data_IF_760111593029
#
_entry.id   IF_760111593029
#
_cell.length_a   1.000
_cell.length_b   1.000
_cell.length_c   1.000
_cell.angle_alpha   90.00
_cell.angle_beta   90.00
_cell.angle_gamma   90.00
#
_symmetry.space_group_name_H-M   'P 1'
#
loop_
_entity.id
_entity.type
_entity.pdbx_description
1 polymer ?
#
# COMPACT_ATOMS: atom_id res chain seq x y z
N UNK A 1 16.47 -34.17 -33.86
CA UNK A 1 15.59 -34.84 -33.62
C UNK A 1 14.78 -34.97 -32.23
N UNK A 2 13.68 -34.82 -31.73
CA UNK A 2 13.36 -34.46 -30.26
C UNK A 2 14.18 -35.57 -29.80
N UNK A 3 15.11 -35.45 -28.16
CA UNK A 3 15.45 -36.32 -27.42
C UNK A 3 14.52 -37.45 -27.22
N UNK A 4 14.88 -38.73 -26.74
CA UNK A 4 13.99 -39.66 -26.66
C UNK A 4 13.96 -40.27 -25.20
N UNK A 5 13.31 -40.83 -24.58
CA UNK A 5 12.96 -41.15 -23.03
C UNK A 5 14.01 -42.83 -23.46
N UNK A 6 14.93 -43.09 -22.67
CA UNK A 6 15.93 -44.00 -22.57
C UNK A 6 15.08 -45.22 -22.33
N UNK A 7 15.03 -46.34 -23.30
CA UNK A 7 14.59 -47.68 -23.34
C UNK A 7 13.31 -47.38 -23.77
N UNK A 8 12.93 -46.29 -24.96
CA UNK A 8 11.41 -46.72 -24.90
C UNK A 8 11.47 -45.55 -26.41
N UNK A 9 10.37 -45.87 -26.86
CA UNK A 9 9.91 -44.99 -28.52
C UNK A 9 9.31 -43.75 -28.04
N UNK A 10 9.18 -43.15 -26.62
CA UNK A 10 8.59 -42.06 -26.43
C UNK A 10 9.58 -40.78 -26.76
N UNK A 11 8.95 -39.30 -27.05
CA UNK A 11 9.82 -38.41 -26.85
C UNK A 11 9.57 -37.61 -25.95
N UNK A 12 10.32 -37.31 -25.64
CA UNK A 12 10.33 -35.64 -24.89
C UNK A 12 10.48 -34.23 -25.37
N UNK A 13 9.20 -33.80 -24.88
CA UNK A 13 8.88 -32.69 -25.58
C UNK A 13 9.86 -31.20 -24.85
N UNK A 14 11.04 -31.07 -25.03
CA UNK A 14 11.84 -30.02 -24.53
C UNK A 14 10.95 -28.26 -24.73
N UNK A 15 10.62 -27.50 -23.85
CA UNK A 15 10.80 -26.15 -23.68
C UNK A 15 11.76 -25.74 -23.63
N UNK A 16 12.06 -24.48 -23.95
CA UNK A 16 13.08 -23.79 -23.67
C UNK A 16 12.30 -22.31 -22.81
N UNK A 17 12.83 -22.27 -22.25
CA UNK A 17 12.69 -21.28 -21.24
C UNK A 17 13.71 -20.02 -20.72
N UNK A 18 13.70 -19.25 -20.34
CA UNK A 18 14.66 -18.50 -19.32
C UNK A 18 13.95 -17.72 -18.16
N UNK A 19 14.81 -17.58 -17.01
CA UNK A 19 14.25 -17.52 -15.79
C UNK A 19 14.99 -15.59 -16.25
N UNK A 20 13.94 -15.00 -15.21
CA UNK A 20 14.09 -13.40 -15.69
C UNK A 20 13.93 -12.45 -14.46
N UNK A 21 14.16 -11.74 -13.69
CA UNK A 21 13.97 -10.73 -12.88
C UNK A 21 13.08 -9.46 -13.28
N UNK A 22 11.98 -9.44 -13.28
CA UNK A 22 11.05 -8.33 -13.88
C UNK A 22 10.72 -7.07 -12.66
N UNK A 23 11.31 -6.00 -13.17
CA UNK A 23 11.73 -4.50 -12.38
C UNK A 23 11.04 -3.72 -12.46
N UNK A 24 9.57 -3.64 -12.14
CA UNK A 24 8.83 -3.08 -12.53
C UNK A 24 8.94 -0.93 -12.00
N UNK A 25 10.39 -0.33 -12.17
CA UNK A 25 10.78 0.88 -12.00
C UNK A 25 9.97 1.95 -11.90
N UNK A 26 8.81 1.56 -13.15
CA UNK A 26 7.79 3.40 -13.14
C UNK A 26 7.15 3.14 -11.97
N UNK A 27 6.02 1.77 -11.73
CA UNK A 27 5.09 1.77 -10.43
C UNK A 27 5.54 1.88 -9.28
N UNK A 28 6.72 1.32 -8.85
CA UNK A 28 7.22 1.85 -7.51
C UNK A 28 8.13 2.84 -7.55
N UNK A 29 7.64 3.88 -8.40
CA UNK A 29 8.17 4.86 -8.27
C UNK A 29 7.24 6.72 -7.75
N UNK A 30 5.58 5.71 -8.36
CA UNK A 30 4.59 6.79 -8.23
C UNK A 30 4.11 6.89 -6.77
N UNK A 31 3.96 7.87 -6.40
CA UNK A 31 3.66 8.39 -4.61
C UNK A 31 2.08 8.36 -4.68
N UNK A 32 1.28 9.34 -5.56
CA UNK A 32 0.03 9.82 -5.82
C UNK A 32 -0.42 9.38 -6.88
N UNK A 33 -1.61 8.08 -6.52
CA UNK A 33 -2.60 7.72 -7.27
C UNK A 33 -4.04 8.48 -7.56
N UNK A 34 -4.21 8.61 -8.46
CA UNK A 34 -5.10 9.71 -8.80
C UNK A 34 -4.84 11.06 -9.76
N UNK A 35 -6.25 11.78 -9.86
CA UNK A 35 -6.14 13.15 -10.60
C UNK A 35 -6.26 14.52 -9.58
N UNK A 36 -6.88 13.97 -8.87
CA UNK A 36 -6.83 15.46 -7.57
C UNK A 36 -5.72 15.95 -7.02
N UNK A 37 -5.62 17.30 -7.02
CA UNK A 37 -4.98 18.26 -6.72
C UNK A 37 -5.42 18.73 -5.83
N UNK A 38 -4.03 19.17 -4.83
CA UNK A 38 -4.64 20.15 -3.69
C UNK A 38 -2.73 20.54 -2.77
N UNK A 39 -2.88 21.78 -2.44
CA UNK A 39 -2.15 22.26 -1.80
C UNK A 39 -1.33 21.00 -0.66
N UNK A 40 -0.28 21.43 -0.27
CA UNK A 40 0.30 20.11 1.04
C UNK A 40 -0.09 20.97 1.85
N UNK A 41 -0.22 22.13 2.41
CA UNK A 41 -0.62 22.25 3.51
C UNK A 41 -2.57 22.31 3.81
N UNK A 42 -3.72 21.71 2.52
CA UNK A 42 -4.85 20.82 2.78
C UNK A 42 -5.31 19.66 3.92
N UNK A 43 -6.46 19.66 4.03
CA UNK A 43 -6.69 18.34 4.69
C UNK A 43 -6.46 17.01 3.57
N UNK A 44 -5.76 16.32 4.42
CA UNK A 44 -5.95 14.67 4.01
C UNK A 44 -6.21 13.81 5.37
N UNK A 45 -6.40 12.62 4.90
CA UNK A 45 -6.97 11.40 5.11
C UNK A 45 -6.03 10.09 5.33
N UNK A 46 -5.35 10.62 6.53
CA UNK A 46 -4.53 9.01 6.88
C UNK A 46 -5.49 8.04 7.33
N UNK A 47 -4.92 6.62 6.64
CA UNK A 47 -5.80 5.11 7.28
C UNK A 47 -5.10 4.32 7.08
N UNK A 48 -5.52 3.29 8.06
CA UNK A 48 -5.15 1.85 7.77
C UNK A 48 -5.82 1.12 8.25
N UNK A 49 -5.88 -0.47 8.01
CA UNK A 49 -6.49 -1.31 7.89
C UNK A 49 -6.44 -2.53 8.51
N UNK A 50 -6.44 -3.04 9.84
CA UNK A 50 -6.23 -4.22 9.89
C UNK A 50 -7.24 -5.55 9.31
N UNK A 51 -6.56 -6.40 8.85
CA UNK A 51 -7.08 -7.66 7.95
C UNK A 51 -7.04 -8.87 8.41
N UNK A 52 -8.18 -10.21 8.00
CA UNK A 52 -7.69 -11.47 7.96
C UNK A 52 -6.24 -11.90 7.17
N UNK A 53 -5.60 -11.02 6.11
CA UNK A 53 -5.34 -11.72 5.71
C UNK A 53 -4.57 -10.71 4.65
N UNK A 54 -3.61 -11.09 3.51
CA UNK A 54 -3.50 -10.47 2.08
C UNK A 54 -3.78 -9.44 1.21
N UNK A 55 -5.74 -10.36 1.14
CA UNK A 55 -5.44 -10.95 -0.38
C UNK A 55 -7.41 -10.13 -0.14
N UNK A 56 -7.37 -8.49 -0.84
CA UNK A 56 -8.75 -8.25 -0.68
C UNK A 56 -9.77 -9.01 -1.62
N UNK A 57 -9.76 -9.63 -2.08
CA UNK A 57 -10.86 -10.66 -3.10
C UNK A 57 -11.40 -11.70 -1.77
N UNK A 58 -10.42 -12.36 -0.93
CA UNK A 58 -10.45 -13.21 0.06
C UNK A 58 -10.81 -12.80 1.50
N UNK A 59 -9.96 -12.34 1.73
CA UNK A 59 -9.41 -11.85 3.38
C UNK A 59 -10.58 -10.57 3.58
N UNK A 60 -10.66 -10.46 4.90
CA UNK A 60 -11.47 -9.25 5.29
C UNK A 60 -11.00 -8.59 6.04
N UNK A 61 -11.50 -7.20 6.24
CA UNK A 61 -11.11 -5.94 7.11
C UNK A 61 -11.86 -6.48 8.60
N UNK A 62 -11.16 -5.77 9.42
CA UNK A 62 -11.52 -6.14 10.67
C UNK A 62 -11.29 -5.24 11.73
N UNK A 63 -10.77 -4.13 11.39
CA UNK A 63 -10.22 -2.55 11.42
C UNK A 63 -10.43 -1.60 10.63
N UNK A 64 -11.13 -0.04 10.79
CA UNK A 64 -10.76 0.62 10.06
C UNK A 64 -9.88 1.24 11.15
N UNK A 65 -8.78 2.23 11.07
CA UNK A 65 -8.28 3.47 11.44
C UNK A 65 -7.96 4.77 10.53
N UNK A 66 -8.57 5.97 11.04
CA UNK A 66 -8.48 6.86 10.12
C UNK A 66 -8.15 8.23 10.56
N UNK A 67 -7.33 9.32 10.70
CA UNK A 67 -7.30 10.33 11.19
C UNK A 67 -7.40 11.65 9.76
N UNK A 68 -7.94 12.65 9.98
CA UNK A 68 -7.96 13.89 9.55
C UNK A 68 -6.89 14.50 9.87
N UNK A 69 -5.64 14.96 8.49
CA UNK A 69 -4.28 15.78 9.33
C UNK A 69 -4.46 16.95 8.32
N UNK A 70 -4.63 18.23 9.41
CA UNK A 70 -3.82 19.24 8.81
C UNK A 70 -2.82 20.13 9.51
N UNK A 71 -1.81 20.53 8.22
CA UNK A 71 -0.44 21.32 9.20
C UNK A 71 -0.10 20.40 10.39
N UNK A 72 0.26 18.60 9.88
CA UNK A 72 1.03 18.17 10.84
C UNK A 72 -0.08 17.91 11.99
N UNK A 73 -1.05 18.56 12.40
CA UNK A 73 -2.29 18.04 13.35
C UNK A 73 -3.25 17.50 13.17
N UNK A 74 -3.71 16.62 14.28
CA UNK A 74 -4.94 15.98 14.23
C UNK A 74 -6.03 16.63 14.11
N UNK A 75 -7.06 16.66 13.28
CA UNK A 75 -8.21 17.74 13.08
C UNK A 75 -9.31 16.56 13.80
N UNK A 76 -9.73 15.84 13.38
CA UNK A 76 -10.45 14.39 13.08
C UNK A 76 -10.19 12.81 13.40
N UNK A 77 -11.26 12.15 13.93
CA UNK A 77 -10.60 10.52 13.66
C UNK A 77 -11.68 9.78 13.85
N UNK A 78 -11.67 8.72 12.65
CA UNK A 78 -12.08 7.51 12.73
C UNK A 78 -11.90 6.37 13.31
N UNK A 79 -12.71 5.64 13.72
CA UNK A 79 -11.78 4.32 14.28
C UNK A 79 -13.01 3.33 14.28
N UNK A 80 -13.24 1.81 13.88
CA UNK A 80 -14.11 1.28 14.43
C UNK A 80 -13.50 -0.23 13.73
N UNK A 81 -13.89 -1.01 14.56
CA UNK A 81 -14.17 -2.87 14.39
C UNK A 81 -14.77 -3.16 13.57
N UNK A 82 -14.65 -3.81 12.86
CA UNK A 82 -15.26 -4.58 11.74
C UNK A 82 -15.54 -6.03 12.25
N UNK A 83 -16.90 -6.71 12.32
CA UNK A 83 -17.37 -7.97 12.16
C UNK A 83 -16.79 -8.81 10.72
N UNK A 84 -15.75 -9.77 10.52
CA UNK A 84 -15.83 -10.56 9.46
C UNK A 84 -16.38 -11.51 9.54
N UNK A 85 -17.22 -11.60 9.84
CA UNK A 85 -18.28 -12.84 9.75
C UNK A 85 -17.97 -14.51 9.98
N UNK A 86 -16.30 -13.88 10.58
CA UNK A 86 -15.52 -15.82 10.65
C UNK A 86 -14.85 -15.64 11.80
N UNK A 87 -14.34 -16.72 12.37
CA UNK A 87 -13.24 -16.68 13.23
C UNK A 87 -11.87 -16.13 13.03
N UNK A 88 -11.11 -15.40 13.61
CA UNK A 88 -10.19 -15.52 13.54
C UNK A 88 -9.01 -16.37 13.05
N UNK A 89 -7.80 -16.62 12.59
CA UNK A 89 -7.11 -17.63 12.84
C UNK A 89 -5.89 -16.70 13.75
N UNK A 90 -5.16 -18.06 14.62
CA UNK A 90 -4.30 -17.45 15.81
C UNK A 90 -3.34 -16.38 14.92
N UNK A 91 -2.60 -16.87 13.93
CA UNK A 91 -1.55 -15.92 13.30
C UNK A 91 -2.16 -14.40 13.52
N UNK A 92 -3.34 -14.02 12.98
CA UNK A 92 -4.19 -12.87 12.88
C UNK A 92 -4.48 -12.23 13.85
N UNK A 93 -4.83 -12.53 14.99
CA UNK A 93 -4.61 -12.23 16.65
C UNK A 93 -3.47 -12.44 17.31
N UNK A 94 -2.67 -12.80 17.00
CA UNK A 94 -0.73 -12.92 17.56
C UNK A 94 -0.19 -11.27 16.87
N UNK A 95 -0.86 -11.43 15.87
CA UNK A 95 -0.58 -10.06 14.66
C UNK A 95 -0.73 -8.64 15.17
N UNK A 96 -2.08 -8.96 15.27
CA UNK A 96 -3.17 -7.58 15.26
C UNK A 96 -3.34 -7.08 16.75
N UNK A 97 -3.55 -8.20 17.77
CA UNK A 97 -3.70 -8.03 19.22
C UNK A 97 -5.26 -7.72 19.34
N UNK A 98 -5.74 -8.56 17.88
CA UNK A 98 -7.37 -8.09 17.73
C UNK A 98 -7.57 -9.55 18.09
N UNK A 99 -9.32 -9.92 19.45
CA UNK A 99 -10.03 -11.24 19.52
C UNK A 99 -10.74 -11.42 18.96
N UNK A 100 -11.98 -12.40 19.11
CA UNK A 100 -12.66 -12.65 18.15
C UNK A 100 -13.72 -12.14 19.22
N UNK A 101 -13.51 -12.15 20.64
CA UNK A 101 -14.30 -11.12 21.58
C UNK A 101 -14.14 -9.97 21.49
N UNK A 102 -13.32 -9.41 20.79
CA UNK A 102 -13.54 -7.48 20.95
C UNK A 102 -14.37 -7.35 19.50
N UNK A 103 -14.60 -8.21 18.62
CA UNK A 103 -15.36 -8.07 17.29
C UNK A 103 -16.78 -8.49 17.86
N UNK A 104 -16.94 -9.01 18.73
CA UNK A 104 -18.59 -9.39 19.29
C UNK A 104 -19.05 -8.29 19.07
N UNK A 105 -20.29 -7.83 18.37
CA UNK A 105 -21.28 -6.80 18.28
C UNK A 105 -20.32 -5.62 17.40
N UNK A 106 -19.23 -5.77 16.81
CA UNK A 106 -19.00 -4.94 15.89
C UNK A 106 -19.93 -5.16 14.63
N UNK A 107 -19.81 -3.48 14.01
CA UNK A 107 -20.57 -3.95 12.64
C UNK A 107 -20.34 -4.39 11.87
N UNK A 108 -21.03 -4.98 10.70
CA UNK A 108 -20.37 -5.43 9.48
C UNK A 108 -20.24 -4.37 8.42
N UNK A 109 -19.32 -4.88 7.82
CA UNK A 109 -18.72 -4.29 6.29
C UNK A 109 -19.40 -2.93 5.72
N UNK A 110 -20.83 -3.46 5.46
CA UNK A 110 -22.13 -2.86 4.85
C UNK A 110 -22.43 -1.89 5.22
N UNK A 111 -22.17 -2.35 7.06
CA UNK A 111 -22.31 -0.77 7.82
C UNK A 111 -21.28 -0.13 8.23
N UNK A 112 -20.13 -0.05 7.82
CA UNK A 112 -18.89 0.56 8.78
C UNK A 112 -18.38 1.17 7.50
N UNK A 113 -18.67 0.35 6.03
CA UNK A 113 -17.90 1.34 4.75
C UNK A 113 -18.55 2.54 4.39
N UNK A 114 -19.89 2.84 4.42
CA UNK A 114 -20.53 3.71 4.27
C UNK A 114 -19.97 5.36 5.34
N UNK A 115 -20.22 4.50 6.70
CA UNK A 115 -19.50 5.68 7.71
C UNK A 115 -18.41 6.21 7.36
N UNK A 116 -17.34 4.91 7.05
CA UNK A 116 -16.13 5.31 6.60
C UNK A 116 -15.74 6.03 5.39
N UNK A 117 -16.74 5.83 4.09
CA UNK A 117 -16.66 6.69 3.21
C UNK A 117 -17.61 8.39 3.59
N UNK A 118 -18.13 8.43 4.16
CA UNK A 118 -19.04 9.83 5.02
C UNK A 118 -17.76 10.66 5.72
N UNK A 119 -16.84 9.98 6.49
CA UNK A 119 -15.92 10.54 7.00
C UNK A 119 -15.06 10.81 6.02
N UNK A 120 -14.22 10.05 5.10
CA UNK A 120 -13.24 10.71 4.33
C UNK A 120 -13.61 11.67 3.39
N UNK A 121 -15.08 12.13 3.17
CA UNK A 121 -15.79 12.70 2.14
C UNK A 121 -14.87 12.51 0.67
N UNK A 122 -14.75 13.72 0.16
CA UNK A 122 -13.63 14.36 -0.90
C UNK A 122 -11.94 14.73 -0.47
N UNK A 123 -12.04 14.13 0.80
CA UNK A 123 -10.11 14.37 0.73
C UNK A 123 -9.39 13.07 0.09
N UNK A 124 -8.15 13.76 -0.11
CA UNK A 124 -7.06 12.79 -0.02
C UNK A 124 -7.13 11.65 0.69
N UNK A 125 -6.63 10.41 0.28
CA UNK A 125 -6.51 9.49 0.95
C UNK A 125 -4.72 9.50 1.52
N UNK A 126 -4.63 9.21 2.20
CA UNK A 126 -2.81 8.44 2.68
C UNK A 126 -2.64 6.85 3.41
N UNK A 127 -1.69 6.58 2.66
CA UNK A 127 -1.68 5.18 3.31
C UNK A 127 -0.14 4.61 3.46
N UNK A 128 0.43 3.74 4.58
CA UNK A 128 2.17 3.47 3.99
C UNK A 128 1.52 2.10 3.67
N UNK A 129 1.81 2.10 2.48
CA UNK A 129 2.09 1.17 1.09
C UNK A 129 0.19 1.13 0.56
N UNK A 130 0.18 2.11 0.66
CA UNK A 130 -1.29 2.55 -0.15
C UNK A 130 -2.24 1.71 -0.74
N UNK A 131 -1.74 1.12 -1.81
CA UNK A 131 -2.15 -0.02 -2.90
C UNK A 131 -3.07 -1.11 -1.80
N UNK A 132 -2.29 -1.70 -0.71
CA UNK A 132 -3.18 -2.17 0.35
C UNK A 132 -4.21 -2.04 0.48
N UNK A 133 -4.24 -1.17 1.42
CA UNK A 133 -5.26 -0.60 2.45
C UNK A 133 -6.74 -0.03 1.09
N UNK A 134 -5.69 0.73 0.12
CA UNK A 134 -7.40 1.41 -0.75
C UNK A 134 -7.42 -0.19 -1.71
N UNK A 135 -6.45 -1.00 -2.12
CA UNK A 135 -7.06 -2.27 -2.79
C UNK A 135 -8.39 -3.32 -1.82
N UNK A 136 -7.98 -3.06 -0.38
CA UNK A 136 -9.04 -3.43 0.45
C UNK A 136 -10.68 -2.35 0.03
N UNK A 137 -10.96 -1.40 0.30
CA UNK A 137 -11.67 -0.27 0.41
C UNK A 137 -11.84 -0.56 -1.27
N UNK A 138 -11.33 -0.63 -2.61
CA UNK A 138 -12.14 -0.37 -3.73
C UNK A 138 -12.39 -1.94 -4.00
N UNK A 139 -11.54 -2.91 -3.61
CA UNK A 139 -12.85 -4.33 -3.57
C UNK A 139 -14.39 -4.20 -2.91
N UNK A 140 -14.37 -3.60 -1.50
CA UNK A 140 -15.59 -3.37 -0.89
C UNK A 140 -16.70 -2.60 -1.48
N UNK A 141 -16.22 -1.38 -1.77
CA UNK A 141 -16.58 -0.35 -2.64
C UNK A 141 -17.34 -1.07 -3.43
N UNK A 142 -16.67 -2.25 -4.56
CA UNK A 142 -17.03 -2.74 -5.90
C UNK A 142 -18.14 -3.75 -5.49
N UNK A 143 -18.01 -4.53 -4.47
CA UNK A 143 -19.09 -5.57 -3.72
C UNK A 143 -20.08 -5.06 -3.31
N UNK A 144 -20.27 -3.40 -2.68
CA UNK A 144 -21.48 -3.23 -2.36
C UNK A 144 -22.18 -2.04 -3.31
N UNK A 145 -21.38 -1.68 -4.16
CA UNK A 145 -22.17 -0.81 -5.12
C UNK A 145 -21.72 0.44 -5.28
N UNK A 146 -20.69 0.84 -4.25
CA UNK A 146 -19.90 2.49 -4.21
C UNK A 146 -18.84 2.79 -4.89
N UNK A 147 -19.37 3.81 -5.61
CA UNK A 147 -18.02 4.83 -6.63
C UNK A 147 -17.10 4.39 -5.62
N UNK A 148 -15.56 4.27 -6.50
CA UNK A 148 -14.23 4.76 -5.87
C UNK A 148 -13.06 5.25 -6.66
N UNK A 149 -13.38 6.96 -6.54
CA UNK A 149 -12.71 7.69 -7.13
C UNK A 149 -11.80 8.48 -6.49
N UNK A 150 -10.73 7.96 -5.11
CA UNK A 150 -10.10 8.75 -4.56
C UNK A 150 -8.74 8.86 -5.20
N UNK A 151 -7.79 9.90 -5.07
CA UNK A 151 -6.42 9.80 -5.21
C UNK A 151 -6.08 9.57 -4.08
N UNK A 152 -4.77 9.11 -3.78
CA UNK A 152 -4.11 8.68 -2.37
C UNK A 152 -2.45 8.54 -2.92
N UNK A 153 -2.56 9.31 -1.77
CA UNK A 153 -0.41 9.33 -1.92
C UNK A 153 -0.23 8.00 -1.11
N UNK A 154 1.41 7.67 -1.32
CA UNK A 154 1.99 6.90 -0.31
C UNK A 154 3.01 7.02 0.58
N UNK A 155 3.07 6.86 1.71
CA UNK A 155 4.13 7.02 2.40
C UNK A 155 5.35 6.23 2.61
N UNK A 156 5.26 5.12 2.14
CA UNK A 156 6.44 4.29 1.87
C UNK A 156 7.13 4.55 0.62
N UNK A 157 6.37 4.86 -0.43
CA UNK A 157 7.37 4.72 -1.68
C UNK A 157 7.68 6.02 -1.41
N UNK A 158 7.01 7.26 -0.98
CA UNK A 158 7.77 8.81 -0.85
C UNK A 158 8.68 8.82 0.50
N UNK A 159 8.75 7.98 1.12
CA UNK A 159 10.04 7.54 2.24
C UNK A 159 11.00 7.04 1.70
N UNK A 160 10.76 5.96 0.72
CA UNK A 160 11.69 5.66 -0.30
C UNK A 160 12.70 6.68 -0.77
N UNK A 161 12.02 7.24 -1.44
CA UNK A 161 12.87 8.69 -2.02
C UNK A 161 13.28 9.82 -1.39
N UNK A 162 12.64 10.26 -0.45
CA UNK A 162 12.72 10.96 0.77
C UNK A 162 14.03 10.70 1.31
N UNK A 163 13.99 9.69 1.72
CA UNK A 163 15.26 9.16 3.33
C UNK A 163 16.04 8.38 2.34
N UNK A 164 16.64 8.49 1.83
CA UNK A 164 17.78 7.35 0.81
C UNK A 164 18.68 6.55 1.85
N UNK A 165 18.83 7.12 3.17
CA UNK A 165 19.69 6.81 4.25
C UNK A 165 19.01 5.20 4.74
N UNK A 166 18.13 5.30 4.24
CA UNK A 166 17.26 3.81 5.66
C UNK A 166 17.43 2.73 3.71
N UNK A 167 18.00 1.70 4.92
CA UNK A 167 17.69 0.28 4.14
C UNK A 167 16.13 -0.64 4.03
N UNK A 168 15.36 -0.57 5.00
CA UNK A 168 14.38 -0.21 5.31
C UNK A 168 12.94 0.89 5.72
N UNK A 169 11.54 0.52 5.33
CA UNK A 169 10.73 1.73 5.38
C UNK A 169 9.58 0.87 5.83
N UNK A 170 9.23 0.17 6.88
CA UNK A 170 8.44 -0.17 7.59
C UNK A 170 7.75 0.97 8.45
N UNK A 171 6.38 1.52 9.09
CA UNK A 171 6.69 2.61 9.59
C UNK A 171 6.97 2.49 10.96
N UNK A 172 7.63 2.21 11.72
CA UNK A 172 8.27 2.10 12.68
C UNK A 172 9.49 2.60 12.54
N UNK A 173 10.14 2.44 11.49
CA UNK A 173 11.43 2.23 10.75
C UNK A 173 11.62 4.00 10.23
N UNK A 174 10.33 4.38 9.67
CA UNK A 174 10.56 5.32 9.00
C UNK A 174 9.84 7.12 10.55
N UNK A 175 9.08 6.33 11.16
CA UNK A 175 8.56 7.31 12.55
C UNK A 175 10.11 7.52 13.08
N UNK A 176 10.73 6.36 13.81
CA UNK A 176 11.61 6.49 14.51
C UNK A 176 12.87 7.51 13.88
N UNK A 177 13.30 7.18 12.10
CA UNK A 177 14.28 8.06 11.71
C UNK A 177 13.69 9.38 11.71
N UNK A 178 12.40 9.84 11.15
CA UNK A 178 12.09 11.00 11.47
C UNK A 178 12.30 11.88 13.17
N UNK A 179 12.01 11.39 14.14
CA UNK A 179 12.11 11.17 15.46
C UNK A 179 10.77 11.65 15.68
N UNK A 180 9.45 10.71 15.38
CA UNK A 180 8.42 10.78 15.82
C UNK A 180 7.98 10.09 16.92
N UNK A 181 6.95 10.45 17.67
CA UNK A 181 6.61 9.74 18.88
C UNK A 181 6.49 8.29 18.87
N UNK A 182 6.65 7.32 20.09
CA UNK A 182 6.36 6.38 19.77
C UNK A 182 4.63 5.96 19.77
N UNK A 183 4.78 4.75 19.12
CA UNK A 183 2.96 4.47 19.49
C UNK A 183 2.73 2.74 19.36
N UNK A 184 1.80 2.49 19.44
CA UNK A 184 1.17 1.35 19.41
C UNK A 184 1.16 0.67 17.86
N UNK A 185 2.24 -0.33 17.70
CA UNK A 185 1.82 -1.14 16.69
C UNK A 185 0.32 -1.75 16.58
N UNK A 186 0.18 -2.06 15.05
CA UNK A 186 -0.96 -2.77 15.02
C UNK A 186 -2.53 -2.52 15.41
N UNK A 187 -2.28 -1.61 15.63
CA UNK A 187 -3.34 -0.90 15.94
C UNK A 187 -3.87 0.20 14.76
N UNK A 188 -5.12 -0.08 13.85
CA UNK A 188 -5.40 0.67 12.59
C UNK A 188 -5.13 2.39 13.27
N UNK A 189 -5.74 2.66 14.31
CA UNK A 189 -5.99 4.03 14.71
C UNK A 189 -4.49 4.90 15.02
N UNK A 190 -3.56 3.75 15.71
CA UNK A 190 -2.29 4.41 15.32
C UNK A 190 -1.27 4.43 14.74
N UNK A 191 -1.46 3.46 13.79
CA UNK A 191 -0.90 3.11 12.58
C UNK A 191 -1.30 4.34 11.76
N UNK A 192 -2.61 4.87 11.58
CA UNK A 192 -2.86 5.62 10.97
C UNK A 192 -2.64 7.37 10.95
N UNK A 193 -2.48 7.24 12.28
CA UNK A 193 -2.05 8.61 13.19
C UNK A 193 -0.21 8.69 12.88
N UNK A 194 0.52 7.63 13.20
CA UNK A 194 1.65 7.72 12.62
C UNK A 194 1.90 7.52 11.46
N UNK A 195 1.41 7.43 10.45
CA UNK A 195 1.27 7.38 8.69
C UNK A 195 0.84 8.89 8.37
N UNK A 196 -0.04 9.59 9.30
CA UNK A 196 0.03 10.37 9.14
C UNK A 196 0.75 12.29 9.85
N UNK A 197 1.75 11.59 10.65
CA UNK A 197 2.70 12.20 10.93
C UNK A 197 3.53 11.72 9.98
N UNK A 198 4.25 11.00 9.74
CA UNK A 198 5.27 10.62 8.51
C UNK A 198 4.73 11.76 7.64
N UNK A 199 3.86 11.84 6.91
CA UNK A 199 3.20 12.67 5.86
C UNK A 199 3.76 13.79 6.05
N UNK A 200 3.24 14.37 6.79
CA UNK A 200 3.42 15.72 7.54
C UNK A 200 4.64 16.31 7.37
N UNK A 201 5.64 15.47 7.94
CA UNK A 201 7.14 16.03 7.86
C UNK A 201 7.75 15.47 6.34
N UNK A 202 7.10 14.46 6.10
CA UNK A 202 7.60 14.76 4.92
C UNK A 202 7.04 16.04 3.30
N UNK A 203 6.13 16.25 3.45
CA UNK A 203 5.44 17.42 2.98
C UNK A 203 6.37 18.37 3.51
N UNK A 204 6.75 18.66 4.75
CA UNK A 204 7.71 19.72 5.27
C UNK A 204 8.70 20.03 4.31
N UNK A 205 9.70 18.79 4.31
CA UNK A 205 10.70 18.26 3.24
C UNK A 205 10.33 18.37 1.79
N UNK A 206 9.15 18.67 1.30
CA UNK A 206 9.04 18.48 0.25
C UNK A 206 9.12 20.07 -0.28
N UNK A 207 8.52 21.02 0.84
CA UNK A 207 8.44 22.25 0.11
C UNK A 207 9.72 22.88 0.97
N UNK A 208 10.44 22.45 1.48
CA UNK A 208 11.86 22.96 1.93
C UNK A 208 12.88 22.91 1.46
N UNK A 209 13.24 21.50 0.36
CA UNK A 209 14.20 21.03 -0.17
C UNK A 209 14.06 21.05 -1.52
N UNK A 210 12.79 20.61 -1.80
CA UNK A 210 12.06 20.51 -3.18
C UNK A 210 11.93 21.18 -3.88
N UNK A 211 11.08 22.70 -2.90
CA UNK A 211 10.24 23.96 -3.84
C UNK A 211 8.51 22.84 -4.04
N UNK A 212 8.27 22.03 -3.70
CA UNK A 212 6.83 21.55 -4.19
C UNK A 212 5.79 21.88 -3.20
N UNK A 213 5.02 22.13 -3.62
CA UNK A 213 4.05 22.48 -2.68
C UNK A 213 2.24 22.40 -3.48
N UNK A 214 2.33 21.49 -4.28
CA UNK A 214 1.08 20.49 -4.54
C UNK A 214 1.33 19.25 -4.78
N UNK A 215 0.23 18.27 -4.32
CA UNK A 215 -0.05 17.12 -4.62
C UNK A 215 0.78 16.17 -5.55
N UNK A 216 0.50 17.10 -7.17
CA UNK A 216 0.64 16.62 -8.07
C UNK A 216 1.95 16.59 -9.24
N UNK A 217 2.61 17.60 -7.91
CA UNK A 217 4.04 18.17 -7.99
C UNK A 217 5.07 17.06 -7.92
N UNK A 218 4.47 15.79 -6.91
CA UNK A 218 5.08 15.10 -5.81
C UNK A 218 5.81 14.14 -7.14
N UNK A 219 4.77 13.36 -8.14
CA UNK A 219 5.41 12.22 -8.85
C UNK A 219 6.61 12.93 -10.03
N UNK A 220 6.38 13.93 -10.57
CA UNK A 220 7.43 14.47 -11.45
C UNK A 220 8.76 15.29 -10.53
N UNK A 221 8.63 15.52 -9.65
CA UNK A 221 9.68 15.90 -8.47
C UNK A 221 10.58 14.33 -8.17
N UNK A 222 10.03 13.12 -7.91
CA UNK A 222 10.44 11.96 -7.56
C UNK A 222 11.13 11.39 -8.78
N UNK A 223 10.37 11.45 -9.78
CA UNK A 223 11.17 11.47 -10.97
C UNK A 223 12.50 11.83 -11.40
N UNK A 224 12.37 12.92 -11.37
CA UNK A 224 13.66 14.17 -11.38
C UNK A 224 14.91 13.42 -10.05
N UNK A 225 14.48 13.50 -8.99
CA UNK A 225 15.05 12.83 -7.70
C UNK A 225 16.29 11.69 -8.26
N UNK A 226 15.98 10.87 -8.76
CA UNK A 226 16.08 9.66 -9.38
C UNK A 226 17.13 9.40 -10.48
N UNK A 227 16.89 10.72 -11.10
CA UNK A 227 17.86 10.25 -12.92
C UNK A 227 19.22 10.62 -12.53
N UNK A 228 19.62 10.83 -11.16
CA UNK A 228 20.78 10.78 -10.66
C UNK A 228 21.58 9.87 -10.05
N UNK A 229 21.07 9.16 -9.37
CA UNK A 229 20.99 7.96 -8.01
C UNK A 229 21.24 6.70 -8.30
N UNK A 230 21.92 5.95 -7.44
CA UNK A 230 21.86 4.53 -7.93
C UNK A 230 20.74 3.80 -7.37
N UNK A 231 20.15 3.04 -7.91
CA UNK A 231 19.00 2.09 -7.65
C UNK A 231 19.45 1.31 -7.07
N UNK A 232 18.81 1.65 -5.63
CA UNK A 232 19.37 -0.05 -4.73
C UNK A 232 18.26 -0.71 -5.40
N UNK A 233 18.68 -2.38 -5.27
CA UNK A 233 18.08 -2.90 -5.90
C UNK A 233 16.23 -3.32 -5.21
N UNK A 234 15.59 -3.29 -5.89
CA UNK A 234 14.02 -3.18 -5.38
C UNK A 234 13.54 -4.87 -5.71
N UNK A 235 12.98 -5.40 -5.08
CA UNK A 235 12.23 -6.36 -5.09
C UNK A 235 11.88 -6.84 -7.02
N UNK A 236 13.19 -7.52 -7.46
CA UNK A 236 12.70 -7.91 -8.85
C UNK A 236 11.85 -9.09 -8.49
N UNK A 237 10.81 -8.86 -9.19
CA UNK A 237 9.68 -10.23 -9.60
C UNK A 237 9.92 -11.32 -10.29
N UNK A 238 10.21 -12.65 -9.84
CA UNK A 238 11.09 -13.77 -10.35
C UNK A 238 9.90 -14.14 -11.47
N UNK A 239 10.32 -14.30 -12.96
CA UNK A 239 9.53 -14.58 -14.10
C UNK A 239 10.08 -15.30 -14.60
N UNK A 240 9.14 -16.55 -15.01
CA UNK A 240 9.77 -17.70 -16.08
C UNK A 240 8.93 -17.58 -17.09
N UNK A 241 9.81 -17.46 -18.37
CA UNK A 241 9.43 -17.54 -19.54
C UNK A 241 9.31 -18.85 -20.16
N UNK A 242 8.31 -19.59 -20.42
CA UNK A 242 8.38 -20.50 -21.68
C UNK A 242 8.45 -20.31 -23.17
N UNK A 243 9.10 -20.47 -24.31
CA UNK A 243 8.67 -20.15 -25.32
C UNK A 243 7.53 -21.25 -26.05
N UNK A 244 6.41 -20.90 -26.62
CA UNK A 244 5.24 -21.71 -27.25
C UNK A 244 5.90 -22.63 -28.43
N UNK A 245 6.55 -21.83 -29.27
CA UNK A 245 7.23 -21.83 -30.34
C UNK A 245 8.57 -21.02 -30.53
N UNK A 246 8.80 -21.35 -32.22
CA UNK A 246 10.14 -20.89 -32.58
C UNK A 246 10.28 -19.49 -32.59
N UNK A 247 9.05 -18.83 -32.51
CA UNK A 247 8.98 -17.42 -33.41
C UNK A 247 8.81 -16.47 -31.35
N UNK A 248 8.35 -17.70 -30.53
CA UNK A 248 8.40 -16.81 -29.40
C UNK A 248 9.81 -17.15 -28.66
N UNK A 249 10.59 -18.15 -29.29
CA UNK A 249 12.05 -18.02 -29.19
C UNK A 249 12.87 -17.14 -29.56
N UNK A 250 12.84 -16.06 -30.31
CA UNK A 250 13.22 -15.40 -30.88
C UNK A 250 13.08 -13.90 -30.77
N UNK A 251 11.89 -13.80 -29.87
CA UNK A 251 11.53 -12.22 -29.84
C UNK A 251 11.65 -12.36 -27.99
#
# INVERSE_FOLDING_TARGET
GAPKVAGTDETIKILYGCEAYFVNDVDDRIVVHGSQDQDLSEEFVCFDLETTGLSSRTDRIIEIGAVVMKNGHEVDRFQTFVDPEQTLERKIVDLTGITDEMLVGAPKIEEALPKFLEFIGDRVLVAHNSDFDTGFIRAECARLGYEYNYTAADTLILSQNLLPQLNKFKLDIVSNALSLPDFNHHRAGDDAMTCGLIMAKLMEKLEEEHDIHTLQEINPAMMGLRAGGHIKDRQARHIILFAKNQVGLRN
#
